data_IF_803558688943
#
_entry.id   IF_803558688943
#
_cell.length_a   1.000
_cell.length_b   1.000
_cell.length_c   1.000
_cell.angle_alpha   90.00
_cell.angle_beta   90.00
_cell.angle_gamma   90.00
#
_symmetry.space_group_name_H-M   'P 1'
#
loop_
_entity.id
_entity.type
_entity.pdbx_description
1 polymer ?
#
# COMPACT_ATOMS: atom_id res chain seq x y z
N UNK A 1 -18.33 22.42 19.00
CA UNK A 1 -18.47 23.19 18.25
C UNK A 1 -18.30 23.53 17.09
N UNK A 2 -18.96 23.13 15.83
CA UNK A 2 -18.71 22.60 14.54
C UNK A 2 -18.63 24.28 14.25
N UNK A 3 -18.00 25.17 14.39
CA UNK A 3 -17.34 26.36 13.09
C UNK A 3 -17.44 25.45 11.59
N UNK A 4 -18.42 25.25 11.05
CA UNK A 4 -18.64 25.32 9.57
C UNK A 4 -18.27 26.52 9.08
N UNK A 5 -17.34 27.06 7.95
CA UNK A 5 -17.04 28.26 8.04
C UNK A 5 -17.93 28.64 6.93
N UNK A 6 -18.66 29.99 7.09
CA UNK A 6 -19.65 30.13 5.91
C UNK A 6 -19.06 30.51 4.56
N UNK A 7 -19.70 29.28 3.83
CA UNK A 7 -19.62 29.39 2.21
C UNK A 7 -19.69 30.46 1.52
N UNK A 8 -20.86 31.24 2.33
CA UNK A 8 -21.43 32.52 1.29
C UNK A 8 -20.37 33.52 1.34
N UNK A 9 -19.66 33.50 2.28
CA UNK A 9 -18.49 34.45 2.08
C UNK A 9 -17.14 34.16 1.67
N UNK A 10 -17.32 32.83 1.26
CA UNK A 10 -15.48 32.55 0.41
C UNK A 10 -15.53 33.06 -0.75
N UNK A 11 -14.44 33.18 -1.27
CA UNK A 11 -13.83 33.20 -2.65
C UNK A 11 -14.04 32.12 -3.69
N UNK A 12 -13.93 32.24 -5.14
CA UNK A 12 -13.75 30.89 -5.65
C UNK A 12 -12.72 30.04 -5.53
N UNK A 13 -11.78 30.69 -5.56
CA UNK A 13 -10.10 30.15 -4.82
C UNK A 13 -10.35 29.39 -3.69
N UNK A 14 -11.06 29.89 -2.78
CA UNK A 14 -11.17 29.09 -1.50
C UNK A 14 -12.38 28.33 -1.14
N UNK A 15 -13.14 28.45 -2.07
CA UNK A 15 -14.31 27.04 -2.40
C UNK A 15 -13.45 25.93 -3.06
N UNK A 16 -13.19 26.18 -4.61
CA UNK A 16 -12.04 25.16 -5.38
C UNK A 16 -10.66 24.64 -4.02
N UNK A 17 -10.49 24.89 -3.64
CA UNK A 17 -9.56 24.42 -2.53
C UNK A 17 -9.57 23.64 -1.56
N UNK A 18 -11.55 24.38 -0.85
CA UNK A 18 -12.06 23.49 -0.35
C UNK A 18 -12.33 21.94 -0.53
N UNK A 19 -12.86 21.94 -1.84
CA UNK A 19 -13.33 20.78 -2.64
C UNK A 19 -12.17 20.07 -2.83
N UNK A 20 -11.00 20.48 -3.16
CA UNK A 20 -9.58 19.18 -3.24
C UNK A 20 -9.50 18.81 -2.12
N UNK A 21 -9.55 19.37 -1.07
CA UNK A 21 -9.38 18.84 0.06
C UNK A 21 -10.26 17.93 0.67
N UNK A 22 -11.51 18.24 0.45
CA UNK A 22 -12.68 17.15 0.65
C UNK A 22 -12.73 16.02 -0.27
N UNK A 23 -12.10 16.08 -1.56
CA UNK A 23 -12.24 15.05 -2.33
C UNK A 23 -11.01 13.82 -1.85
N UNK A 24 -9.76 14.89 -1.41
CA UNK A 24 -8.63 13.61 -0.60
C UNK A 24 -8.57 13.08 0.38
N UNK A 25 -9.74 13.64 1.08
CA UNK A 25 -10.43 12.84 2.24
C UNK A 25 -11.17 12.05 2.25
N UNK A 26 -12.22 12.05 1.01
CA UNK A 26 -12.82 11.05 0.18
C UNK A 26 -11.95 10.19 -0.56
N UNK A 27 -11.38 10.51 -1.21
CA UNK A 27 -10.49 9.30 -1.88
C UNK A 27 -9.44 8.45 -0.22
N UNK A 28 -9.14 9.10 0.31
CA UNK A 28 -8.48 8.32 1.59
C UNK A 28 -9.30 7.28 2.24
N UNK A 29 -10.66 7.29 2.15
CA UNK A 29 -11.39 6.93 2.57
C UNK A 29 -11.72 5.80 1.73
N UNK A 30 -12.26 6.11 0.73
CA UNK A 30 -12.85 4.90 -0.95
C UNK A 30 -11.01 3.44 -1.20
N UNK A 31 -9.88 4.62 -0.75
CA UNK A 31 -8.80 3.61 -1.36
C UNK A 31 -8.07 2.86 -0.25
N UNK A 32 -8.92 2.81 1.29
CA UNK A 32 -8.54 2.25 2.14
C UNK A 32 -8.89 0.81 2.00
N UNK A 33 -7.95 0.01 2.09
CA UNK A 33 -7.88 -1.45 1.87
C UNK A 33 -8.75 -2.22 3.15
N UNK A 34 -9.79 -2.38 3.64
CA UNK A 34 -10.02 -3.18 4.79
C UNK A 34 -10.61 -4.42 3.79
N UNK A 35 -10.06 -5.58 4.99
CA UNK A 35 -11.21 -6.93 4.45
C UNK A 35 -12.78 -6.71 5.19
N UNK A 36 -13.80 -7.18 3.44
CA UNK A 36 -14.81 -6.59 3.15
C UNK A 36 -15.75 -8.08 3.92
N UNK A 37 -15.04 -8.92 4.56
CA UNK A 37 -15.70 -9.87 4.93
C UNK A 37 -14.70 -11.07 5.97
N UNK A 38 -15.44 -12.12 6.26
CA UNK A 38 -14.96 -13.28 7.48
C UNK A 38 -14.12 -14.07 6.67
N UNK A 39 -12.77 -14.96 7.01
CA UNK A 39 -12.17 -15.73 6.78
C UNK A 39 -12.63 -17.02 6.63
N UNK A 40 -12.98 -18.20 6.01
CA UNK A 40 -12.82 -19.48 6.10
C UNK A 40 -11.81 -20.33 6.17
N UNK A 41 -11.46 -21.03 6.95
CA UNK A 41 -9.96 -21.84 7.77
C UNK A 41 -10.48 -22.50 6.26
N UNK A 42 -9.13 -22.93 5.38
CA UNK A 42 -9.13 -24.00 4.17
C UNK A 42 -9.02 -23.62 3.13
N UNK A 43 -10.06 -22.06 3.29
CA UNK A 43 -10.68 -21.77 1.69
C UNK A 43 -9.83 -20.81 1.49
N UNK A 44 -8.97 -20.75 0.32
CA UNK A 44 -8.01 -19.59 -0.98
C UNK A 44 -9.44 -18.80 -0.39
N UNK A 45 -8.30 -17.43 -0.87
CA UNK A 45 -8.84 -16.35 -1.22
C UNK A 45 -9.34 -16.08 -2.35
N UNK A 46 -10.37 -15.54 -2.41
CA UNK A 46 -11.65 -15.61 -4.09
C UNK A 46 -10.43 -14.10 -5.00
N UNK A 47 -10.73 -14.17 -6.18
CA UNK A 47 -10.54 -13.14 -7.05
C UNK A 47 -10.10 -11.71 -6.85
N UNK A 48 -11.31 -11.31 -6.35
CA UNK A 48 -11.52 -9.75 -6.21
C UNK A 48 -10.40 -9.49 -4.85
N UNK A 49 -10.52 -10.11 -3.86
CA UNK A 49 -9.70 -9.69 -2.66
C UNK A 49 -8.30 -9.64 -2.93
N UNK A 50 -7.98 -11.01 -3.56
CA UNK A 50 -6.38 -11.20 -4.25
C UNK A 50 -5.94 -9.98 -5.26
N UNK A 51 -7.20 -9.47 -5.82
CA UNK A 51 -6.86 -8.11 -7.22
C UNK A 51 -6.46 -7.50 -5.87
N UNK A 52 -7.05 -6.93 -4.83
CA UNK A 52 -6.75 -5.67 -4.06
C UNK A 52 -5.79 -6.23 -3.23
N UNK A 53 -5.29 -7.01 -2.63
CA UNK A 53 -4.18 -7.36 -2.30
C UNK A 53 -2.80 -6.88 -3.04
N UNK A 54 -2.85 -7.69 -4.30
CA UNK A 54 -1.66 -7.72 -4.66
C UNK A 54 -1.57 -6.11 -5.62
N UNK A 55 -2.82 -5.06 -5.60
CA UNK A 55 -2.43 -3.69 -6.11
C UNK A 55 -1.79 -2.95 -4.99
N UNK A 56 -2.20 -3.29 -3.43
CA UNK A 56 -1.90 -3.22 -2.50
C UNK A 56 -0.08 -3.28 -2.31
N UNK A 57 0.24 -4.38 -2.26
CA UNK A 57 1.42 -5.11 -2.93
C UNK A 57 2.13 -4.21 -3.72
N UNK A 58 2.00 -3.73 -4.55
CA UNK A 58 2.26 -3.34 -5.91
C UNK A 58 3.14 -2.09 -5.50
N UNK A 59 1.90 -1.21 -4.53
CA UNK A 59 2.10 -0.06 -4.24
C UNK A 59 3.70 0.27 -2.99
N UNK A 60 4.12 -0.36 -2.83
CA UNK A 60 5.21 -0.14 -1.97
C UNK A 60 6.52 -0.78 -2.63
N UNK A 61 7.69 -0.21 -2.58
CA UNK A 61 8.77 -0.67 -2.91
C UNK A 61 9.60 -1.29 -2.43
N UNK A 62 10.37 -2.40 -2.52
CA UNK A 62 10.88 -3.56 -2.01
C UNK A 62 12.19 -3.99 -2.16
N UNK A 63 13.33 -2.51 -1.81
CA UNK A 63 14.69 -3.16 -2.15
C UNK A 63 15.01 -4.16 -1.79
N UNK A 64 14.93 -5.06 -0.83
CA UNK A 64 15.14 -6.35 -0.36
C UNK A 64 15.09 -7.10 -1.72
N UNK A 65 13.76 -6.86 -2.36
CA UNK A 65 13.79 -7.99 -3.72
C UNK A 65 14.22 -7.14 -5.04
N UNK A 66 14.88 -5.81 -4.60
CA UNK A 66 15.48 -4.48 -6.01
C UNK A 66 14.12 -4.76 -6.75
N UNK A 67 12.52 -4.36 -5.94
CA UNK A 67 11.41 -3.97 -6.54
C UNK A 67 11.49 -2.92 -6.24
N UNK A 68 10.33 -2.15 -7.09
CA UNK A 68 10.02 -0.56 -7.17
C UNK A 68 8.53 -0.53 -7.12
N UNK A 69 8.42 0.88 -6.35
CA UNK A 69 6.53 0.76 -7.10
C UNK A 69 5.85 1.11 -7.80
N UNK A 70 4.66 -0.01 -8.48
CA UNK A 70 4.12 0.08 -9.65
C UNK A 70 3.83 1.52 -9.93
N UNK A 71 3.54 2.46 -8.64
CA UNK A 71 2.83 3.53 -9.13
C UNK A 71 3.88 4.63 -9.29
N UNK A 72 4.77 4.44 -8.86
CA UNK A 72 6.02 5.34 -8.94
C UNK A 72 6.81 4.85 -10.75
N UNK A 73 6.88 4.10 -10.56
CA UNK A 73 6.77 3.74 -12.67
C UNK A 73 6.33 4.45 -12.80
N UNK A 74 4.81 3.82 -13.20
CA UNK A 74 3.81 4.57 -13.83
C UNK A 74 3.85 6.27 -13.86
N UNK A 75 4.12 6.76 -12.65
CA UNK A 75 4.28 8.62 -12.64
C UNK A 75 5.71 8.51 -13.06
N UNK A 76 6.70 8.24 -13.38
CA UNK A 76 7.95 8.39 -14.23
C UNK A 76 7.85 8.49 -15.38
N UNK A 77 6.81 7.22 -15.41
CA UNK A 77 6.88 7.11 -17.60
C UNK A 77 5.85 8.25 -17.97
N UNK A 78 4.73 8.65 -17.03
CA UNK A 78 4.19 9.82 -17.36
C UNK A 78 5.09 11.46 -16.85
N UNK A 79 6.02 10.92 -16.84
CA UNK A 79 6.82 12.33 -16.42
C UNK A 79 6.97 12.94 -15.42
N UNK A 80 6.58 12.56 -14.01
CA UNK A 80 5.72 13.08 -12.63
C UNK A 80 7.32 12.70 -12.10
N UNK A 81 7.33 13.10 -10.99
CA UNK A 81 8.49 13.23 -10.05
C UNK A 81 7.74 12.32 -9.02
N UNK A 82 8.02 10.88 -9.10
CA UNK A 82 7.59 9.95 -7.75
C UNK A 82 8.02 10.04 -6.62
N UNK A 83 8.62 10.80 -5.87
CA UNK A 83 9.12 11.62 -4.76
C UNK A 83 7.62 12.75 -4.39
N UNK A 84 7.22 13.33 -5.05
CA UNK A 84 6.00 13.71 -4.64
C UNK A 84 4.64 13.55 -4.38
N UNK A 85 4.23 12.78 -5.67
CA UNK A 85 3.40 11.95 -5.02
C UNK A 85 2.54 11.40 -3.96
N UNK A 86 3.01 10.90 -2.77
CA UNK A 86 2.72 10.35 -1.54
C UNK A 86 2.63 11.36 -0.29
N UNK A 87 2.99 12.67 -0.82
CA UNK A 87 3.45 13.28 0.72
C UNK A 87 1.96 14.22 1.06
N UNK A 88 1.81 13.98 1.74
CA UNK A 88 0.13 14.09 2.45
C UNK A 88 0.14 15.46 3.01
N UNK A 89 1.20 16.18 2.25
CA UNK A 89 1.49 17.88 2.92
C UNK A 89 0.71 19.02 1.36
N UNK A 90 0.82 18.32 0.88
CA UNK A 90 1.04 19.24 -0.93
C UNK A 90 -0.18 19.09 -2.15
N UNK A 91 -1.22 18.75 -1.43
CA UNK A 91 -2.30 19.08 -2.67
C UNK A 91 -3.06 19.99 -2.43
N UNK A 92 -2.13 21.14 -3.04
CA UNK A 92 -3.21 22.53 -3.13
C UNK A 92 -3.19 23.25 -4.45
N UNK A 93 -3.13 21.98 -5.39
CA UNK A 93 -2.88 21.83 -6.62
C UNK A 93 -3.81 20.92 -7.19
N UNK A 94 -4.74 21.54 -8.16
CA UNK A 94 -5.70 20.37 -8.96
C UNK A 94 -5.16 19.31 -9.87
N UNK A 95 -3.85 20.17 -10.33
CA UNK A 95 -2.90 18.96 -11.27
C UNK A 95 -2.60 17.82 -10.88
N UNK A 96 -2.29 17.97 -8.84
CA UNK A 96 -1.56 17.21 -8.40
C UNK A 96 -2.69 15.43 -8.56
N UNK A 97 -3.58 16.20 -8.00
CA UNK A 97 -4.51 15.42 -7.89
C UNK A 97 -5.51 14.72 -9.29
N UNK A 98 -5.29 15.10 -9.79
CA UNK A 98 -5.90 14.65 -11.30
C UNK A 98 -4.06 14.12 -11.71
N UNK A 99 -3.32 14.27 -11.57
CA UNK A 99 -2.15 13.10 -11.97
C UNK A 99 -2.12 11.85 -10.93
N UNK A 100 -2.22 12.59 -9.41
CA UNK A 100 -2.65 10.55 -8.80
C UNK A 100 -3.58 9.65 -9.20
N UNK A 101 -5.18 10.64 -9.33
CA UNK A 101 -6.16 9.89 -9.72
C UNK A 101 -5.21 8.88 -11.38
N UNK A 102 -4.85 9.69 -12.48
CA UNK A 102 -4.34 9.08 -13.40
C UNK A 102 -3.10 7.85 -13.25
N UNK A 103 -2.72 8.24 -12.08
CA UNK A 103 -1.85 7.03 -12.20
C UNK A 103 -2.30 5.77 -11.31
N UNK A 104 -3.29 6.04 -10.39
CA UNK A 104 -4.16 5.20 -9.72
C UNK A 104 -5.11 4.53 -10.74
N UNK A 105 -5.23 5.16 -11.82
CA UNK A 105 -6.57 4.06 -12.47
C UNK A 105 -5.58 3.27 -13.66
N UNK A 106 -4.14 3.61 -14.08
CA UNK A 106 -3.26 2.78 -14.96
C UNK A 106 -2.94 1.66 -13.85
N UNK A 107 -2.33 2.08 -12.66
CA UNK A 107 -1.87 0.93 -11.62
C UNK A 107 -3.13 -0.21 -11.58
N UNK A 108 -4.90 0.34 -11.08
CA UNK A 108 -6.06 -0.95 -11.34
C UNK A 108 -5.71 -1.75 -12.52
N UNK A 109 -5.56 -0.86 -14.19
CA UNK A 109 -6.19 -1.54 -15.45
C UNK A 109 -4.66 -2.42 -15.42
N UNK A 110 -3.61 -2.03 -14.82
CA UNK A 110 -2.57 -2.62 -15.22
C UNK A 110 -2.62 -4.05 -14.07
N UNK A 111 -3.24 -4.04 -12.81
CA UNK A 111 -3.45 -5.09 -12.38
C UNK A 111 -4.33 -6.10 -12.54
N UNK A 112 -5.61 -5.63 -13.28
CA UNK A 112 -6.47 -6.28 -13.92
C UNK A 112 -6.38 -7.22 -15.60
N UNK A 113 -5.44 -6.71 -16.08
CA UNK A 113 -4.33 -7.11 -17.31
C UNK A 113 -3.59 -8.34 -16.71
N UNK A 114 -2.87 -8.31 -15.71
CA UNK A 114 -2.06 -8.79 -14.95
C UNK A 114 -3.00 -10.13 -14.55
N UNK A 115 -4.02 -9.89 -14.06
CA UNK A 115 -5.07 -11.13 -13.80
C UNK A 115 -5.50 -11.91 -14.65
N UNK A 116 -6.22 -10.93 -15.73
CA UNK A 116 -6.52 -11.95 -16.83
C UNK A 116 -5.29 -12.33 -17.63
N UNK A 117 -4.77 -11.70 -18.51
CA UNK A 117 -4.17 -11.90 -19.32
C UNK A 117 -2.56 -12.28 -19.20
N UNK A 118 -1.93 -12.09 -17.51
CA UNK A 118 -0.40 -12.31 -17.33
C UNK A 118 0.22 -11.22 -17.24
N UNK A 119 1.55 -11.36 -17.11
CA UNK A 119 3.27 -10.74 -16.95
C UNK A 119 3.25 -9.99 -18.01
N UNK A 120 3.63 -10.54 -19.48
CA UNK A 120 4.24 -10.01 -20.65
C UNK A 120 3.03 -9.00 -21.25
N UNK A 121 1.77 -9.47 -20.99
CA UNK A 121 0.63 -8.70 -21.44
C UNK A 121 0.40 -7.04 -20.64
N UNK A 122 0.69 -7.22 -19.35
CA UNK A 122 0.43 -6.11 -18.73
C UNK A 122 1.84 -5.57 -18.73
N UNK A 123 2.82 -6.18 -18.75
CA UNK A 123 4.06 -5.28 -19.16
C UNK A 123 4.00 -4.29 -20.41
N UNK A 124 3.43 -5.42 -21.48
CA UNK A 124 3.70 -4.45 -22.97
C UNK A 124 2.21 -3.31 -22.78
N UNK A 125 1.51 -4.07 -21.89
CA UNK A 125 0.55 -2.47 -21.59
C UNK A 125 0.80 -1.28 -21.02
N UNK A 126 1.67 -1.46 -19.63
CA UNK A 126 1.93 -0.28 -19.14
C UNK A 126 3.08 0.59 -20.04
N UNK A 127 3.63 -0.28 -20.87
CA UNK A 127 5.24 0.95 -21.96
C UNK A 127 3.71 1.33 -23.09
N UNK A 128 2.72 1.09 -23.42
CA UNK A 128 2.19 1.39 -23.97
C UNK A 128 1.01 2.85 -23.22
N UNK A 129 0.74 2.38 -22.65
CA UNK A 129 -0.18 3.44 -21.68
C UNK A 129 0.67 4.10 -20.66
N UNK A 130 1.47 4.19 -20.03
CA UNK A 130 2.35 5.22 -19.32
C UNK A 130 4.08 5.07 -19.67
N UNK A 131 4.65 5.12 -20.94
CA UNK A 131 5.87 4.76 -21.28
C UNK A 131 6.72 4.02 -20.43
N UNK A 132 6.10 3.22 -19.51
CA UNK A 132 7.02 2.63 -18.15
C UNK A 132 8.03 1.14 -19.16
N UNK A 133 9.05 1.62 -19.01
CA UNK A 133 10.15 0.51 -19.37
C UNK A 133 9.71 -0.95 -19.06
N UNK A 134 9.98 -2.28 -20.24
CA UNK A 134 9.19 -3.26 -19.90
C UNK A 134 10.51 -4.04 -18.36
N UNK A 135 11.82 -3.62 -18.57
CA UNK A 135 13.02 -3.82 -17.33
C UNK A 135 12.46 -3.75 -16.29
N UNK A 136 11.76 -2.55 -15.99
CA UNK A 136 11.42 -1.77 -15.02
C UNK A 136 10.42 -2.06 -14.20
N UNK A 137 9.32 -2.75 -15.09
CA UNK A 137 7.92 -3.04 -14.50
C UNK A 137 7.92 -4.84 -14.07
N UNK A 138 8.50 -5.79 -15.64
CA UNK A 138 8.53 -7.27 -15.03
C UNK A 138 9.30 -7.54 -13.62
N UNK A 139 9.86 -7.10 -12.66
CA UNK A 139 9.90 -7.64 -11.82
C UNK A 139 8.57 -7.66 -10.74
N UNK A 140 8.27 -6.44 -10.72
CA UNK A 140 7.08 -6.08 -9.62
C UNK A 140 5.96 -7.16 -10.19
N UNK A 141 5.83 -7.27 -11.54
CA UNK A 141 4.95 -8.54 -12.42
C UNK A 141 5.15 -9.57 -11.88
N UNK A 142 6.16 -9.90 -12.12
CA UNK A 142 6.88 -11.64 -11.70
C UNK A 142 6.88 -11.53 -10.02
N UNK A 143 7.10 -10.90 -9.31
CA UNK A 143 6.55 -10.56 -7.71
C UNK A 143 5.13 -11.07 -7.28
N UNK A 144 4.31 -10.05 -8.11
CA UNK A 144 2.98 -10.71 -7.89
C UNK A 144 2.45 -11.72 -8.14
N UNK A 145 2.81 -12.42 -9.76
CA UNK A 145 2.84 -13.27 -10.21
C UNK A 145 2.78 -14.88 -9.07
N UNK A 146 4.12 -14.23 -8.41
CA UNK A 146 4.52 -15.42 -7.18
C UNK A 146 3.60 -15.65 -6.17
N UNK A 147 3.44 -14.42 -5.71
CA UNK A 147 2.08 -13.68 -4.56
C UNK A 147 1.14 -14.67 -4.91
N UNK A 148 0.43 -14.39 -5.82
CA UNK A 148 -0.83 -14.44 -7.09
C UNK A 148 -0.96 -16.01 -6.50
N UNK A 149 0.09 -16.84 -6.88
CA UNK A 149 0.58 -18.67 -7.22
C UNK A 149 0.25 -18.89 -5.29
N UNK A 150 1.03 -18.45 -4.32
CA UNK A 150 1.42 -18.82 -2.92
C UNK A 150 -0.41 -18.45 -2.42
N UNK A 151 -0.92 -17.34 -2.76
CA UNK A 151 -2.45 -17.36 -2.37
C UNK A 151 -3.23 -17.77 -2.60
N UNK A 152 -3.60 -19.00 -3.41
CA UNK A 152 -4.31 -19.57 -3.99
C UNK A 152 -3.59 -21.53 -3.89
N UNK A 153 -2.78 -21.15 -2.87
CA UNK A 153 -1.97 -22.22 -2.38
C UNK A 153 -2.64 -22.02 -0.70
N UNK A 154 -3.67 -23.07 -0.08
CA UNK A 154 -3.81 -22.87 1.04
C UNK A 154 -3.53 -24.35 1.91
N UNK A 155 -2.90 -24.48 2.89
CA UNK A 155 -2.23 -25.60 3.34
C UNK A 155 -2.77 -25.46 5.09
N UNK A 156 -3.71 -24.69 5.30
CA UNK A 156 -4.50 -24.51 6.55
C UNK A 156 -5.13 -25.85 7.16
N UNK A 157 -5.91 -26.71 6.60
CA UNK A 157 -6.68 -27.53 7.06
C UNK A 157 -5.19 -28.81 6.88
N UNK A 158 -4.89 -28.81 6.10
CA UNK A 158 -3.65 -30.03 5.98
C UNK A 158 -2.20 -30.14 7.09
N UNK A 159 -2.32 -28.57 7.12
CA UNK A 159 -1.18 -28.03 8.64
C UNK A 159 -2.09 -28.59 9.59
N UNK A 160 -3.08 -28.25 10.23
CA UNK A 160 -4.32 -29.02 10.99
C UNK A 160 -4.10 -30.00 11.36
N UNK A 161 -4.28 -31.25 10.68
CA UNK A 161 -4.35 -32.52 10.01
C UNK A 161 -2.73 -33.43 10.64
N UNK A 162 -1.97 -32.68 10.25
CA UNK A 162 -0.37 -33.20 10.69
C UNK A 162 -0.15 -32.64 11.92
N UNK A 163 -0.72 -31.66 12.48
CA UNK A 163 -0.42 -31.36 13.70
C UNK A 163 -1.13 -32.27 14.89
N UNK A 164 -2.53 -32.59 14.76
CA UNK A 164 -3.09 -33.42 14.93
C UNK A 164 -2.24 -34.91 15.36
N UNK A 165 -1.56 -35.41 14.01
CA UNK A 165 -1.12 -36.60 13.97
C UNK A 165 0.47 -36.21 15.10
N UNK A 166 0.51 -35.59 15.71
CA UNK A 166 2.04 -35.00 16.09
C UNK A 166 3.08 -34.66 15.14
N UNK A 167 2.86 -34.43 13.82
CA UNK A 167 3.58 -34.23 12.71
C UNK A 167 4.77 -32.65 12.82
N UNK A 168 5.49 -32.77 12.50
CA UNK A 168 6.50 -31.34 12.05
C UNK A 168 5.43 -30.36 11.63
N UNK A 169 5.25 -28.89 11.87
CA UNK A 169 4.53 -27.88 10.95
C UNK A 169 6.07 -27.15 10.73
N UNK A 170 5.57 -26.92 9.47
CA UNK A 170 7.15 -25.65 9.10
C UNK A 170 6.40 -24.03 9.90
N UNK A 171 7.98 -23.94 10.13
CA UNK A 171 7.84 -22.57 10.92
C UNK A 171 7.52 -21.36 9.53
N UNK A 172 6.78 -20.56 9.80
CA UNK A 172 6.66 -19.42 8.82
C UNK A 172 7.08 -17.74 9.72
N UNK A 173 7.27 -16.72 9.14
CA UNK A 173 6.80 -15.45 9.53
C UNK A 173 5.65 -14.92 9.77
N UNK A 174 5.36 -14.63 11.20
CA UNK A 174 3.89 -13.95 11.18
C UNK A 174 4.01 -12.51 10.70
N UNK A 175 3.47 -11.80 10.18
CA UNK A 175 3.13 -10.48 9.36
C UNK A 175 1.89 -10.27 8.34
N UNK A 176 2.14 -9.04 8.00
CA UNK A 176 0.81 -8.86 6.93
C UNK A 176 1.62 -8.68 5.64
N UNK A 177 0.69 -9.46 4.62
CA UNK A 177 0.57 -10.05 3.03
C UNK A 177 1.34 -8.72 2.10
N UNK A 178 0.93 -7.44 3.07
CA UNK A 178 1.87 -6.31 2.21
C UNK A 178 2.87 -5.35 2.84
N UNK A 179 3.35 -5.75 3.38
CA UNK A 179 4.69 -5.75 4.35
C UNK A 179 5.33 -6.79 4.28
N UNK A 180 5.16 -8.14 3.97
CA UNK A 180 6.04 -9.12 4.66
C UNK A 180 5.04 -10.47 3.56
N UNK A 181 5.41 -10.36 2.15
CA UNK A 181 4.66 -11.33 1.15
C UNK A 181 5.37 -12.91 1.56
N UNK A 182 6.91 -12.75 2.05
CA UNK A 182 7.44 -14.42 2.64
C UNK A 182 6.41 -15.05 3.76
N UNK A 183 5.60 -14.38 4.00
CA UNK A 183 4.37 -15.47 5.19
C UNK A 183 3.85 -16.14 4.49
N UNK A 184 3.44 -15.83 3.19
CA UNK A 184 2.83 -17.19 2.11
C UNK A 184 3.43 -18.09 1.63
N UNK A 185 2.54 -19.32 1.30
CA UNK A 185 1.50 -20.39 2.00
C UNK A 185 1.28 -19.95 3.38
N UNK A 186 -0.18 -19.96 3.44
CA UNK A 186 -0.66 -20.34 4.96
C UNK A 186 -0.50 -21.36 5.41
N UNK A 187 -0.89 -21.85 6.71
CA UNK A 187 -0.47 -23.44 7.14
C UNK A 187 0.43 -23.52 8.10
N UNK A 188 1.43 -22.21 8.37
CA UNK A 188 2.82 -22.24 8.63
C UNK A 188 2.80 -21.94 9.99
N UNK A 189 3.80 -22.46 10.85
CA UNK A 189 3.77 -22.46 12.49
C UNK A 189 4.67 -20.87 12.44
N UNK A 190 3.49 -19.91 12.37
CA UNK A 190 4.00 -18.85 12.76
C UNK A 190 4.50 -17.83 13.78
N UNK A 191 5.81 -17.49 13.59
CA UNK A 191 7.20 -16.90 14.51
C UNK A 191 7.25 -15.06 14.27
N UNK A 192 6.95 -14.86 15.59
CA UNK A 192 7.26 -13.50 15.64
C UNK A 192 8.79 -12.95 15.54
N UNK A 193 9.35 -11.55 15.30
CA UNK A 193 10.88 -10.97 14.60
C UNK A 193 11.81 -11.38 15.40
N UNK A 194 13.32 -11.55 15.60
CA UNK A 194 13.67 -11.37 16.82
C UNK A 194 13.94 -10.14 17.47
N UNK A 195 13.50 -9.75 18.65
CA UNK A 195 13.63 -8.46 19.28
C UNK A 195 14.91 -7.46 19.46
N UNK A 196 16.08 -8.74 18.88
CA UNK A 196 17.45 -8.21 19.37
C UNK A 196 17.57 -7.48 17.85
N UNK A 197 16.75 -7.63 17.06
CA UNK A 197 16.88 -6.36 15.10
C UNK A 197 16.01 -5.86 15.08
N UNK A 198 15.03 -5.06 16.12
CA UNK A 198 13.99 -4.21 16.13
C UNK A 198 14.80 -2.58 16.51
N UNK A 199 14.45 -1.44 16.24
CA UNK A 199 14.31 -1.23 15.11
C UNK A 199 15.45 -1.75 13.82
N UNK A 200 14.57 -1.99 12.70
CA UNK A 200 15.64 -1.77 11.66
C UNK A 200 16.34 -0.82 11.15
N UNK A 201 17.10 -0.26 10.09
CA UNK A 201 17.36 1.02 9.64
C UNK A 201 16.27 1.35 9.09
N UNK A 202 15.80 0.65 8.34
CA UNK A 202 14.37 0.94 7.76
C UNK A 202 13.60 1.39 8.31
N UNK A 203 13.36 1.01 9.26
CA UNK A 203 12.20 1.48 10.23
C UNK A 203 12.47 2.66 10.98
N UNK A 204 13.63 3.25 11.21
CA UNK A 204 14.11 4.37 11.89
C UNK A 204 14.12 5.31 11.49
N UNK A 205 14.53 5.58 9.59
CA UNK A 205 14.20 6.06 8.71
C UNK A 205 12.54 6.91 8.66
N UNK A 206 11.81 5.63 8.46
CA UNK A 206 10.67 6.01 8.76
C UNK A 206 9.89 6.49 9.64
N UNK A 207 9.97 5.95 10.88
CA UNK A 207 10.29 7.04 11.85
C UNK A 207 10.26 8.51 12.26
N UNK A 208 11.13 8.77 11.71
CA UNK A 208 12.04 10.10 11.91
C UNK A 208 10.64 11.17 10.95
N UNK A 209 10.71 10.63 9.67
CA UNK A 209 9.63 10.92 8.96
C UNK A 209 8.10 11.50 9.86
N UNK A 210 7.80 10.70 10.58
CA UNK A 210 6.30 10.19 11.02
C UNK A 210 6.64 11.13 12.54
N UNK A 211 7.76 11.26 13.22
CA UNK A 211 8.06 12.31 14.45
C UNK A 211 7.55 13.50 13.49
N UNK A 212 8.53 14.04 12.88
CA UNK A 212 8.79 15.04 12.44
C UNK A 212 7.35 15.74 11.93
N UNK A 213 6.14 14.84 10.97
CA UNK A 213 5.14 15.54 10.82
C UNK A 213 4.42 15.65 12.12
N UNK A 214 4.05 14.66 12.68
CA UNK A 214 3.67 14.87 14.17
C UNK A 214 3.69 16.32 14.97
N UNK A 215 5.02 16.64 15.03
CA UNK A 215 5.69 17.59 15.86
C UNK A 215 5.26 18.88 14.90
N UNK A 216 5.60 18.59 12.99
CA UNK A 216 5.32 19.78 12.76
C UNK A 216 3.39 19.86 12.90
N UNK A 217 2.46 19.23 12.93
CA UNK A 217 1.27 18.96 12.91
C UNK A 217 0.67 19.75 13.99
N UNK A 218 1.70 19.77 15.51
CA UNK A 218 1.07 19.78 16.66
C UNK A 218 1.44 21.52 16.85
N UNK A 219 2.82 22.02 16.27
CA UNK A 219 4.00 23.78 15.73
C UNK A 219 2.02 24.10 15.41
N UNK A 220 1.99 23.51 14.12
CA UNK A 220 1.14 24.61 13.23
C UNK A 220 -0.49 24.53 14.35
N UNK A 221 -0.64 23.52 14.65
CA UNK A 221 -2.27 23.76 15.48
C UNK A 221 -1.99 24.61 16.75
N UNK A 222 -0.68 24.33 17.66
CA UNK A 222 -0.73 24.74 18.84
C UNK A 222 0.67 26.28 19.08
N UNK A 223 1.40 26.31 18.02
CA UNK A 223 1.99 27.68 18.23
C UNK A 223 3.12 27.14 18.19
N UNK A 224 3.40 26.13 19.00
CA UNK A 224 4.39 25.26 20.14
C UNK A 224 4.86 23.64 19.86
N UNK A 225 6.48 23.64 20.29
CA UNK A 225 6.34 22.07 20.57
C UNK A 225 5.47 21.82 21.65
N UNK A 226 4.96 20.49 21.90
CA UNK A 226 4.72 19.64 23.16
C UNK A 226 6.01 19.41 23.84
N UNK A 227 5.90 19.31 25.02
CA UNK A 227 6.74 19.37 25.96
C UNK A 227 6.51 17.95 26.84
N UNK A 228 5.85 17.10 26.21
CA UNK A 228 5.37 15.97 26.56
C UNK A 228 4.98 14.73 25.71
N UNK A 229 5.14 13.87 25.38
CA UNK A 229 4.18 13.33 24.65
C UNK A 229 4.02 11.80 25.17
N UNK A 230 2.70 11.04 25.49
CA UNK A 230 2.50 10.17 25.81
C UNK A 230 2.38 8.62 24.59
N UNK A 231 3.27 8.18 24.43
CA UNK A 231 2.92 6.96 23.56
C UNK A 231 2.37 5.57 23.99
N UNK A 232 2.07 4.62 23.74
CA UNK A 232 1.69 3.15 23.57
C UNK A 232 2.93 2.66 22.45
N UNK A 233 2.92 1.28 23.10
CA UNK A 233 4.13 0.46 22.28
C UNK A 233 3.04 -0.81 22.22
N UNK A 234 3.13 -1.43 21.04
CA UNK A 234 2.34 -2.90 21.10
C UNK A 234 2.92 -4.09 20.63
#
# INVERSE_FOLDING_TARGET
MNNAPDIAAMTSQERDRRVLELCEQVSEIEQRLIPTGLHVFGRATDGRECADMLRMVASFDRPEVGVRSLPDLVAEGLGFDASHLFHTSTIKDEGMLRTREQVDVIVREAISIFIHDGVERAVSWLGHAARVAGEASRPVLMLLERIREQLKSNQELDSLMRALRGEYIAPGPGADIVQNPGILPTGRNTHAVNPYKVPSEAAFTRAERVVNLLLKRHRAEHGRYPHAMALVLW
#
